data_IF_599469058631
#
_entry.id   IF_599469058631
#
_cell.length_a   1.000
_cell.length_b   1.000
_cell.length_c   1.000
_cell.angle_alpha   90.00
_cell.angle_beta   90.00
_cell.angle_gamma   90.00
#
_symmetry.space_group_name_H-M   'P 1'
#
loop_
_entity.id
_entity.type
_entity.pdbx_description
1 polymer ?
#
# COMPACT_ATOMS: atom_id res chain seq x y z
N UNK A 1 -12.24 -15.63 -1.71
CA UNK A 1 -13.23 -15.04 -1.94
C UNK A 1 -13.87 -13.68 -1.87
N UNK A 2 -14.53 -13.51 -0.86
CA UNK A 2 -15.01 -12.32 -0.37
C UNK A 2 -13.80 -11.03 -0.08
N UNK A 3 -12.75 -11.48 0.48
CA UNK A 3 -11.71 -10.11 0.05
C UNK A 3 -11.16 -9.85 -1.04
N UNK A 4 -10.85 -10.43 -2.49
CA UNK A 4 -10.96 -10.27 -3.83
C UNK A 4 -12.16 -9.30 -4.49
N UNK A 5 -13.70 -9.39 -4.32
CA UNK A 5 -14.46 -8.62 -4.37
C UNK A 5 -14.65 -7.45 -3.50
N UNK A 6 -14.28 -7.34 -2.25
CA UNK A 6 -13.67 -6.00 -1.50
C UNK A 6 -12.35 -5.38 -2.01
N UNK A 7 -11.80 -5.59 -2.83
CA UNK A 7 -10.66 -5.33 -3.21
C UNK A 7 -11.16 -4.69 -4.42
N UNK A 8 -11.74 -4.76 -5.31
CA UNK A 8 -12.63 -4.77 -7.08
C UNK A 8 -13.39 -3.99 -6.11
N UNK A 9 -14.17 -3.60 -5.07
CA UNK A 9 -15.33 -2.41 -5.28
C UNK A 9 -14.10 -1.40 -4.60
N UNK A 10 -13.59 -1.50 -3.32
CA UNK A 10 -12.58 -0.46 -3.13
C UNK A 10 -11.51 0.35 -4.15
N UNK A 11 -11.20 -0.68 -5.12
CA UNK A 11 -10.41 0.16 -6.80
C UNK A 11 -11.52 0.93 -7.10
N UNK A 12 -13.01 0.26 -7.19
CA UNK A 12 -13.63 1.12 -8.23
C UNK A 12 -14.07 2.22 -7.24
N UNK A 13 -14.02 2.52 -6.42
CA UNK A 13 -14.17 3.59 -5.12
C UNK A 13 -12.92 4.44 -5.64
N UNK A 14 -11.91 4.05 -5.32
CA UNK A 14 -10.41 4.35 -5.34
C UNK A 14 -10.20 5.21 -7.08
N UNK A 15 -10.71 4.89 -8.10
CA UNK A 15 -11.05 5.23 -9.40
C UNK A 15 -11.94 6.77 -9.42
N UNK A 16 -12.79 6.79 -8.58
CA UNK A 16 -13.66 7.53 -8.84
C UNK A 16 -13.02 9.11 -7.55
N UNK A 17 -12.63 8.48 -6.65
CA UNK A 17 -11.63 9.60 -5.71
C UNK A 17 -10.45 10.52 -6.70
N UNK A 18 -9.61 9.26 -7.26
CA UNK A 18 -8.59 10.13 -8.16
C UNK A 18 -9.35 10.67 -9.45
N UNK A 19 -10.14 10.18 -9.98
CA UNK A 19 -10.64 11.14 -10.96
C UNK A 19 -11.56 11.59 -11.03
N UNK A 20 -12.28 12.22 -9.45
CA UNK A 20 -12.79 13.21 -9.30
C UNK A 20 -14.31 12.55 -10.52
N UNK A 21 -14.73 11.53 -10.53
CA UNK A 21 -15.96 11.23 -12.13
C UNK A 21 -15.45 12.16 -13.52
N UNK A 22 -14.29 12.41 -14.01
CA UNK A 22 -14.03 12.40 -15.01
C UNK A 22 -12.77 11.74 -15.53
N UNK A 23 -13.27 10.65 -16.83
CA UNK A 23 -12.78 9.56 -16.84
C UNK A 23 -11.89 9.80 -18.40
N UNK A 24 -12.35 11.29 -18.71
CA UNK A 24 -11.44 11.59 -19.91
C UNK A 24 -10.39 11.72 -19.67
N UNK A 25 -9.50 11.84 -18.46
CA UNK A 25 -8.19 11.90 -18.21
C UNK A 25 -7.68 10.19 -18.42
N UNK A 26 -7.98 9.13 -18.26
CA UNK A 26 -7.94 7.71 -18.75
C UNK A 26 -7.40 7.21 -20.47
N UNK A 27 -8.15 8.49 -20.86
CA UNK A 27 -8.55 7.96 -22.14
C UNK A 27 -7.24 8.84 -22.95
N UNK A 28 -6.96 9.58 -22.26
CA UNK A 28 -5.04 10.70 -22.47
C UNK A 28 -4.14 9.83 -22.52
N UNK A 29 -4.51 8.46 -22.12
CA UNK A 29 -3.02 7.21 -21.32
C UNK A 29 -2.11 6.87 -22.86
N UNK A 30 -3.32 6.72 -23.72
CA UNK A 30 -2.25 6.58 -25.16
C UNK A 30 -1.32 7.46 -25.73
N UNK A 31 -1.30 8.87 -25.04
CA UNK A 31 0.22 9.70 -25.61
C UNK A 31 1.30 8.87 -24.97
N UNK A 32 1.29 8.39 -23.63
CA UNK A 32 3.15 8.13 -23.23
C UNK A 32 2.91 6.48 -22.49
N UNK A 33 2.34 5.82 -23.40
CA UNK A 33 2.83 4.56 -23.46
C UNK A 33 4.01 3.90 -22.77
N UNK A 34 5.02 4.07 -23.15
CA UNK A 34 6.22 4.03 -22.42
C UNK A 34 6.92 4.57 -20.56
N UNK A 35 5.90 5.32 -20.51
CA UNK A 35 5.85 5.79 -19.14
C UNK A 35 4.86 5.02 -18.32
N UNK A 36 3.65 4.89 -18.96
CA UNK A 36 2.73 4.34 -18.09
C UNK A 36 3.27 2.29 -18.13
N UNK A 37 3.61 1.98 -18.96
CA UNK A 37 4.83 1.08 -18.94
C UNK A 37 5.92 0.74 -17.74
N UNK A 38 6.76 1.65 -17.45
CA UNK A 38 7.11 1.92 -16.53
C UNK A 38 6.99 2.17 -15.42
N UNK A 39 5.72 2.51 -14.94
CA UNK A 39 4.64 2.93 -13.62
C UNK A 39 4.04 1.26 -13.68
N UNK A 40 3.35 0.50 -14.52
CA UNK A 40 3.17 -0.68 -14.38
C UNK A 40 3.94 -1.95 -13.95
N UNK A 41 5.61 -1.41 -14.21
CA UNK A 41 6.77 -2.42 -14.45
C UNK A 41 6.82 -1.67 -12.63
N UNK A 42 6.91 -0.67 -11.78
CA UNK A 42 7.42 -0.08 -11.10
C UNK A 42 6.17 -0.92 -10.01
N UNK A 43 5.01 -1.02 -10.21
CA UNK A 43 3.65 -0.90 -9.68
C UNK A 43 4.32 -2.70 -9.51
N UNK A 44 4.55 -3.62 -10.47
CA UNK A 44 4.72 -5.05 -10.15
C UNK A 44 6.20 -5.22 -9.43
N UNK A 45 7.16 -4.21 -9.90
CA UNK A 45 8.25 -4.63 -8.42
C UNK A 45 7.78 -4.06 -6.60
N UNK A 46 6.94 -3.42 -7.06
CA UNK A 46 5.87 -2.84 -5.32
C UNK A 46 5.57 -4.39 -5.04
N UNK A 47 4.44 -5.49 -5.70
CA UNK A 47 4.29 -6.60 -5.41
C UNK A 47 4.76 -7.48 -5.41
N UNK A 48 6.20 -7.49 -5.82
CA UNK A 48 7.03 -8.48 -5.76
C UNK A 48 7.73 -8.32 -4.61
N UNK A 49 8.36 -7.19 -3.91
CA UNK A 49 8.79 -6.65 -3.13
C UNK A 49 7.82 -7.30 -1.54
N UNK A 50 6.56 -6.75 -1.65
CA UNK A 50 5.85 -7.28 -0.49
C UNK A 50 5.60 -8.75 -0.31
N UNK A 51 5.17 -8.95 -1.63
CA UNK A 51 4.96 -10.82 -1.54
C UNK A 51 6.30 -11.51 -0.97
N UNK A 52 7.48 -10.73 -1.60
CA UNK A 52 8.72 -11.45 -1.62
C UNK A 52 9.49 -11.41 0.33
N UNK A 53 8.73 -10.54 0.79
CA UNK A 53 9.27 -9.86 2.13
C UNK A 53 8.56 -11.10 3.32
N UNK A 54 7.46 -11.87 2.77
CA UNK A 54 6.76 -13.34 3.40
C UNK A 54 7.95 -14.37 3.49
N UNK A 55 8.57 -14.73 2.18
CA UNK A 55 9.71 -15.50 1.97
C UNK A 55 10.80 -15.43 2.87
N UNK A 56 11.18 -14.29 3.59
CA UNK A 56 12.21 -14.66 4.28
C UNK A 56 11.80 -14.59 5.75
N UNK A 57 11.45 -15.63 5.91
CA UNK A 57 10.98 -16.38 7.39
C UNK A 57 11.93 -15.92 8.49
N UNK A 58 11.92 -14.95 9.80
CA UNK A 58 12.80 -15.05 10.76
C UNK A 58 13.70 -13.31 10.43
N UNK A 59 13.71 -12.70 9.68
CA UNK A 59 14.12 -11.66 9.07
C UNK A 59 13.25 -10.50 9.84
N UNK A 60 13.99 -9.57 10.57
CA UNK A 60 13.40 -8.21 10.89
C UNK A 60 12.70 -7.58 9.51
N UNK A 61 11.60 -6.73 9.65
CA UNK A 61 11.34 -5.81 8.38
C UNK A 61 12.30 -4.58 8.23
N UNK A 62 12.57 -4.61 9.04
CA UNK A 62 13.50 -3.46 8.73
C UNK A 62 15.02 -3.81 7.81
N UNK A 63 15.48 -4.77 8.08
CA UNK A 63 16.52 -5.66 7.73
C UNK A 63 16.41 -6.12 6.14
N UNK A 64 14.91 -6.58 5.97
CA UNK A 64 14.76 -6.86 4.46
C UNK A 64 14.71 -5.31 3.70
N UNK A 65 14.12 -4.40 4.11
CA UNK A 65 13.87 -3.14 3.88
C UNK A 65 15.44 -2.44 3.43
N UNK A 66 16.11 -2.66 4.36
CA UNK A 66 17.33 -2.00 4.25
C UNK A 66 18.16 -2.78 2.68
N UNK A 67 18.33 -3.80 2.88
CA UNK A 67 18.81 -4.46 1.69
C UNK A 67 18.55 -4.47 0.72
N UNK A 68 17.20 -4.36 0.08
CA UNK A 68 16.37 -4.19 -0.67
C UNK A 68 16.88 -2.89 -1.24
N UNK A 69 16.96 -1.63 -0.14
CA UNK A 69 16.70 -0.31 -0.73
C UNK A 69 18.51 0.05 -0.60
N UNK A 70 19.35 -0.74 -0.17
CA UNK A 70 20.76 -0.77 -0.22
C UNK A 70 20.82 -1.06 -1.98
N UNK A 71 20.49 -1.95 -2.28
CA UNK A 71 20.62 -2.63 -4.08
C UNK A 71 19.60 -1.63 -5.00
N UNK A 72 18.55 -1.07 -4.77
CA UNK A 72 17.90 0.01 -5.09
C UNK A 72 18.55 1.27 -5.78
N UNK A 73 19.37 1.60 -4.41
CA UNK A 73 19.89 2.54 -4.27
C UNK A 73 21.05 3.17 -4.91
N UNK A 74 21.65 1.81 -5.22
CA UNK A 74 22.95 1.84 -6.20
C UNK A 74 22.12 1.74 -7.16
N UNK A 75 21.71 1.58 -8.34
CA UNK A 75 21.19 1.29 -9.54
C UNK A 75 20.41 2.83 -9.63
N UNK A 76 19.85 3.08 -8.50
CA UNK A 76 19.24 4.47 -8.88
C UNK A 76 20.69 5.62 -9.01
N UNK A 77 21.51 5.44 -8.40
CA UNK A 77 22.39 6.34 -8.33
C UNK A 77 23.04 5.88 -9.55
N UNK A 78 23.30 4.99 -9.87
CA UNK A 78 24.22 4.75 -11.38
C UNK A 78 23.13 5.20 -12.18
N UNK A 79 21.98 5.29 -12.50
CA UNK A 79 21.30 5.33 -13.84
C UNK A 79 20.95 7.37 -13.28
N UNK A 80 21.25 7.82 -12.59
CA UNK A 80 21.32 9.10 -12.27
C UNK A 80 22.59 9.77 -12.70
N UNK A 81 23.67 9.18 -12.26
CA UNK A 81 25.16 10.02 -12.73
C UNK A 81 25.05 9.39 -14.08
N UNK A 82 24.86 7.99 -14.36
CA UNK A 82 25.00 8.49 -16.14
C UNK A 82 23.84 9.20 -17.27
N UNK A 83 22.56 9.92 -16.48
CA UNK A 83 21.78 10.31 -16.88
C UNK A 83 22.70 11.92 -17.24
N UNK A 84 23.38 12.41 -15.70
CA UNK A 84 23.57 13.43 -15.69
C UNK A 84 24.75 13.64 -16.62
N UNK A 85 25.67 12.65 -16.49
CA UNK A 85 27.50 12.76 -17.43
C UNK A 85 26.57 12.85 -19.02
N UNK A 86 25.14 11.96 -19.40
CA UNK A 86 24.79 12.60 -20.91
C UNK A 86 24.52 13.68 -21.40
N UNK A 87 23.90 14.45 -19.99
CA UNK A 87 23.25 15.91 -20.13
C UNK A 87 21.64 15.74 -20.43
N UNK A 88 21.53 14.84 -19.70
CA UNK A 88 19.96 14.58 -19.16
C UNK A 88 19.37 14.99 -18.20
N UNK A 89 20.08 14.62 -17.16
CA UNK A 89 19.60 15.68 -15.79
C UNK A 89 20.80 16.52 -15.46
N UNK A 90 20.17 17.68 -14.61
CA UNK A 90 21.01 19.01 -14.29
C UNK A 90 21.55 18.87 -12.76
N UNK A 91 22.11 18.80 -12.36
CA UNK A 91 22.52 18.86 -10.92
C UNK A 91 22.26 20.10 -10.02
N UNK A 92 21.52 20.11 -9.11
CA UNK A 92 20.74 21.01 -8.45
C UNK A 92 21.81 21.92 -7.90
N UNK A 93 21.22 23.09 -7.60
CA UNK A 93 21.95 24.43 -7.24
C UNK A 93 22.23 24.33 -5.55
N UNK A 94 23.37 24.32 -5.04
CA UNK A 94 23.38 23.83 -3.30
C UNK A 94 22.06 25.09 -2.46
N UNK A 95 21.95 26.02 -3.22
CA UNK A 95 21.18 26.88 -2.60
C UNK A 95 19.14 26.11 -2.87
N UNK A 96 18.89 25.37 -4.42
CA UNK A 96 18.18 24.57 -4.12
C UNK A 96 18.03 23.28 -2.90
N UNK A 97 19.09 22.75 -2.47
CA UNK A 97 19.36 21.54 -2.03
C UNK A 97 19.02 22.43 -0.25
N UNK A 98 18.85 23.32 -0.03
CA UNK A 98 19.13 23.92 1.30
C UNK A 98 17.32 24.23 1.76
N UNK A 99 16.57 24.69 0.82
CA UNK A 99 15.57 25.58 0.72
C UNK A 99 14.77 23.84 0.67
N UNK A 100 14.77 22.74 -0.03
CA UNK A 100 14.46 21.65 0.27
C UNK A 100 14.36 20.60 0.66
N UNK A 101 15.40 21.16 1.84
CA UNK A 101 16.57 19.58 2.76
C UNK A 101 15.61 19.21 3.85
N UNK A 102 14.23 20.41 4.44
CA UNK A 102 13.24 20.00 5.01
C UNK A 102 12.73 18.99 4.59
N UNK A 103 12.26 19.33 3.36
CA UNK A 103 11.20 18.64 2.76
C UNK A 103 11.60 16.92 2.29
N UNK A 104 12.97 17.07 1.96
CA UNK A 104 13.73 15.84 1.92
C UNK A 104 13.71 14.99 2.80
N UNK A 105 14.26 15.43 4.26
CA UNK A 105 14.41 15.06 5.14
C UNK A 105 13.11 14.24 5.76
N UNK A 106 11.95 14.92 5.66
CA UNK A 106 10.12 14.69 6.15
C UNK A 106 9.97 13.03 5.35
N UNK A 107 10.37 13.39 3.95
CA UNK A 107 10.10 12.04 2.91
C UNK A 107 11.24 10.98 2.90
N UNK A 108 12.90 11.32 3.43
CA UNK A 108 13.42 10.36 3.92
C UNK A 108 12.90 9.21 5.36
N UNK A 109 12.24 10.59 5.83
CA UNK A 109 12.09 10.09 7.65
C UNK A 109 10.90 9.05 7.90
N UNK A 110 10.18 10.33 7.20
CA UNK A 110 8.63 9.50 7.28
C UNK A 110 7.85 8.55 6.19
N UNK A 111 8.19 9.06 5.02
CA UNK A 111 7.53 8.47 4.07
C UNK A 111 8.07 7.11 3.50
N UNK A 112 9.70 7.77 3.67
CA UNK A 112 10.42 6.00 3.31
C UNK A 112 10.61 5.75 4.31
N UNK A 113 11.37 6.09 5.54
CA UNK A 113 12.31 4.66 6.70
C UNK A 113 10.08 4.24 7.63
N UNK A 114 9.70 5.53 7.99
CA UNK A 114 8.65 5.12 9.05
C UNK A 114 7.63 3.86 8.21
N UNK A 115 6.88 5.15 7.28
CA UNK A 115 5.57 4.22 6.24
C UNK A 115 5.86 2.61 5.88
N UNK A 116 7.41 2.41 5.04
CA UNK A 116 7.82 1.43 4.27
C UNK A 116 7.86 0.45 5.75
N UNK A 117 8.30 1.22 6.96
CA UNK A 117 8.65 0.03 7.85
C UNK A 117 7.33 -0.92 8.84
N UNK A 118 5.94 0.55 8.78
CA UNK A 118 5.13 0.56 9.06
C UNK A 118 3.86 -0.26 8.16
N UNK A 119 3.96 -0.49 6.70
CA UNK A 119 3.60 -1.18 6.05
C UNK A 119 4.31 -2.75 5.92
N UNK A 120 5.40 -2.94 6.05
CA UNK A 120 5.75 -3.98 6.16
C UNK A 120 5.26 -4.85 7.38
N UNK A 121 5.43 -4.57 8.66
CA UNK A 121 4.72 -5.01 10.02
C UNK A 121 3.46 -5.16 9.68
N UNK A 122 2.86 -3.94 9.11
CA UNK A 122 1.06 -4.09 8.85
C UNK A 122 1.17 -5.80 8.11
N UNK A 123 1.74 -5.86 6.97
CA UNK A 123 1.69 -6.80 6.09
C UNK A 123 1.64 -7.78 6.80
N UNK A 124 2.96 -8.17 7.44
CA UNK A 124 3.23 -9.34 8.25
C UNK A 124 2.01 -9.93 8.98
N UNK A 125 1.45 -8.73 9.97
CA UNK A 125 0.29 -9.14 10.49
C UNK A 125 -0.88 -9.51 10.58
N UNK A 126 -1.26 -8.59 9.20
CA UNK A 126 -2.81 -9.00 7.97
C UNK A 126 -2.70 -9.72 7.34
N UNK A 127 -1.69 -10.50 6.59
CA UNK A 127 -1.46 -10.97 5.26
C UNK A 127 -1.89 -10.07 4.12
N UNK A 128 -0.81 -10.19 2.96
CA UNK A 128 -0.69 -9.17 2.00
C UNK A 128 -2.21 -9.22 1.88
N UNK A 129 -3.32 -9.73 1.13
CA UNK A 129 -4.76 -9.80 0.46
C UNK A 129 -5.30 -8.46 0.96
N UNK A 130 -5.15 -8.73 2.83
CA UNK A 130 -5.77 -7.59 3.43
C UNK A 130 -4.99 -5.88 3.09
N UNK A 131 -3.48 -6.59 3.10
CA UNK A 131 -2.14 -5.18 3.03
C UNK A 131 -3.49 -4.50 1.58
N UNK A 132 -3.52 -5.33 0.80
CA UNK A 132 -3.54 -4.39 -0.33
C UNK A 132 -4.79 -4.03 -0.44
N UNK A 133 -5.99 -4.55 -0.18
CA UNK A 133 -7.18 -3.68 0.11
C UNK A 133 -6.76 -2.47 1.26
N UNK A 134 -6.26 -2.20 2.13
CA UNK A 134 -5.66 -0.86 2.91
C UNK A 134 -5.33 0.22 2.15
N UNK A 135 -4.22 -0.67 1.17
CA UNK A 135 -4.04 0.48 0.34
C UNK A 135 -4.80 1.25 -0.60
N UNK A 136 -6.37 1.04 -0.50
CA UNK A 136 -7.50 2.08 -1.12
C UNK A 136 -7.91 2.73 -0.38
N UNK A 137 -7.49 2.88 0.76
CA UNK A 137 -6.98 3.83 1.90
C UNK A 137 -6.61 5.42 1.86
N UNK A 138 -5.93 5.07 0.65
CA UNK A 138 -4.50 6.48 0.13
C UNK A 138 -5.35 7.39 -0.11
N UNK A 139 -6.38 6.91 -1.16
CA UNK A 139 -6.93 8.21 -2.07
C UNK A 139 -8.06 9.04 -0.91
N UNK A 140 -8.56 8.50 -0.08
CA UNK A 140 -9.25 8.97 0.81
C UNK A 140 -8.18 9.94 2.13
N UNK A 141 -7.42 9.47 2.58
CA UNK A 141 -6.48 10.49 3.15
C UNK A 141 -5.99 11.47 2.27
N UNK A 142 -6.08 11.16 0.83
CA UNK A 142 -5.74 12.49 0.03
C UNK A 142 -6.20 13.43 0.13
N UNK A 143 -7.39 13.29 -0.10
CA UNK A 143 -8.55 14.19 -0.22
C UNK A 143 -8.68 14.62 1.28
N UNK A 144 -9.03 13.67 2.03
CA UNK A 144 -9.38 14.47 3.32
C UNK A 144 -8.08 15.58 3.83
N UNK A 145 -6.79 15.29 3.57
CA UNK A 145 -5.97 16.49 3.86
C UNK A 145 -5.76 17.72 2.77
N UNK A 146 -6.32 17.49 1.64
CA UNK A 146 -6.13 17.99 0.55
C UNK A 146 -7.67 19.52 1.09
N UNK A 147 -8.82 18.94 1.38
CA UNK A 147 -10.41 19.51 2.12
C UNK A 147 -9.43 20.09 3.12
N UNK A 148 -8.66 19.69 4.28
CA UNK A 148 -8.01 20.86 5.15
C UNK A 148 -7.27 22.05 4.82
N UNK A 149 -6.73 21.64 3.74
CA UNK A 149 -6.21 22.75 2.81
C UNK A 149 -6.74 23.84 2.13
N UNK A 150 -8.24 23.62 2.24
CA UNK A 150 -9.37 24.51 1.32
C UNK A 150 -9.49 23.58 0.03
N UNK A 151 -9.07 22.71 -0.10
CA UNK A 151 -9.64 22.17 -1.64
C UNK A 151 -10.79 21.69 -1.57
N UNK A 152 -11.74 22.33 -2.76
CA UNK A 152 -13.56 21.53 -2.47
C UNK A 152 -13.30 20.32 -2.97
N UNK A 153 -14.35 19.41 -1.99
CA UNK A 153 -14.17 17.96 -2.46
C UNK A 153 -15.28 17.51 -3.43
N UNK A 154 -15.05 17.36 -4.41
CA UNK A 154 -16.04 16.76 -4.89
C UNK A 154 -17.20 15.68 -4.91
N UNK A 155 -18.54 15.62 -5.48
CA UNK A 155 -19.72 14.77 -5.44
C UNK A 155 -19.05 13.00 -5.68
N UNK A 156 -18.12 13.34 -6.41
CA UNK A 156 -17.89 11.96 -7.40
C UNK A 156 -16.27 11.15 -6.19
N UNK A 157 -15.99 12.32 -5.54
CA UNK A 157 -14.90 11.90 -4.73
C UNK A 157 -15.24 11.67 -3.37
N UNK A 158 -16.71 11.59 -2.85
CA UNK A 158 -17.11 11.68 -1.62
C UNK A 158 -18.11 10.44 -1.47
N UNK A 159 -18.37 9.91 -2.91
CA UNK A 159 -19.16 8.45 -3.41
C UNK A 159 -17.68 7.42 -3.52
N UNK A 160 -17.06 8.04 -3.88
CA UNK A 160 -15.75 6.83 -3.93
C UNK A 160 -14.86 6.55 -2.33
N UNK A 161 -14.97 7.45 -1.52
CA UNK A 161 -14.83 7.73 0.17
C UNK A 161 -15.80 6.60 0.75
N UNK A 162 -17.11 6.89 0.32
CA UNK A 162 -18.08 6.06 0.69
C UNK A 162 -18.01 4.67 0.28
N UNK A 163 -17.76 4.38 -0.91
CA UNK A 163 -17.47 3.26 -1.79
C UNK A 163 -15.91 2.20 -0.76
N UNK A 164 -15.01 3.22 -0.92
CA UNK A 164 -13.67 2.74 0.05
C UNK A 164 -14.16 2.11 1.27
N UNK A 165 -14.42 3.10 2.14
CA UNK A 165 -14.90 2.30 3.62
C UNK A 165 -15.53 1.40 3.32
N UNK A 166 -16.82 1.41 2.77
CA UNK A 166 -18.04 0.09 2.92
C UNK A 166 -17.33 -0.96 2.33
N UNK A 167 -16.30 -1.20 1.45
CA UNK A 167 -15.76 -2.28 1.22
C UNK A 167 -15.08 -2.59 2.09
N UNK A 168 -14.15 -1.73 3.10
CA UNK A 168 -13.01 -2.20 4.26
C UNK A 168 -13.95 -2.77 5.19
N UNK A 169 -14.98 -2.32 5.16
CA UNK A 169 -15.73 -2.72 6.70
C UNK A 169 -16.73 -3.82 6.77
N UNK A 170 -16.76 -4.01 5.05
CA UNK A 170 -17.72 -5.26 4.94
C UNK A 170 -16.83 -6.47 5.10
N UNK A 171 -15.65 -6.11 4.40
CA UNK A 171 -14.55 -7.17 4.49
C UNK A 171 -14.17 -7.69 5.90
N UNK A 172 -13.96 -6.61 6.52
CA UNK A 172 -13.61 -7.10 8.11
C UNK A 172 -14.69 -7.26 8.86
N UNK A 173 -16.18 -7.18 8.60
CA UNK A 173 -16.88 -8.14 9.38
C UNK A 173 -17.28 -9.39 8.57
N UNK A 174 -16.97 -9.61 7.52
CA UNK A 174 -17.04 -11.18 6.74
C UNK A 174 -15.96 -12.22 7.35
N UNK A 175 -14.95 -11.56 7.62
CA UNK A 175 -13.48 -12.00 8.27
C UNK A 175 -13.62 -12.76 9.77
N UNK A 176 -14.22 -11.32 10.26
CA UNK A 176 -14.55 -12.19 11.92
C UNK A 176 -15.88 -12.83 12.05
N UNK A 177 -17.15 -13.08 11.20
CA UNK A 177 -17.89 -13.95 11.19
C UNK A 177 -17.97 -15.05 10.89
N UNK A 178 -16.56 -15.43 9.14
CA UNK A 178 -15.90 -17.04 9.14
C UNK A 178 -14.79 -16.93 10.25
N UNK A 179 -14.41 -16.39 11.23
CA UNK A 179 -13.72 -16.78 12.17
C UNK A 179 -14.32 -17.40 13.30
N UNK A 180 -15.22 -16.39 13.52
CA UNK A 180 -16.40 -17.21 14.53
C UNK A 180 -16.83 -18.71 14.20
N UNK A 181 -17.49 -18.70 12.85
CA UNK A 181 -17.87 -19.73 12.34
C UNK A 181 -17.45 -21.10 12.27
N UNK A 182 -15.91 -20.90 12.01
CA UNK A 182 -14.47 -21.99 12.51
C UNK A 182 -14.18 -22.07 13.55
N UNK A 183 -14.10 -21.78 14.51
CA UNK A 183 -14.44 -22.14 16.00
C UNK A 183 -15.23 -22.32 16.77
N UNK A 184 -16.02 -23.25 16.66
CA UNK A 184 -17.14 -23.98 17.58
C UNK A 184 -17.55 -25.69 17.79
N UNK A 185 -15.94 -26.38 17.56
CA UNK A 185 -16.57 -27.78 17.84
C UNK A 185 -15.15 -28.56 18.24
N UNK A 186 -14.00 -27.69 17.82
CA UNK A 186 -12.99 -28.72 18.52
C UNK A 186 -12.69 -28.54 20.12
N UNK A 187 -13.41 -28.19 20.82
CA UNK A 187 -12.89 -27.69 22.53
C UNK A 187 -14.12 -28.32 22.98
N UNK A 188 -14.93 -28.89 22.62
CA UNK A 188 -16.42 -29.34 22.94
C UNK A 188 -15.55 -31.09 23.48
N UNK A 189 -15.33 -31.65 22.94
CA UNK A 189 -14.87 -32.92 23.06
C UNK A 189 -13.62 -33.73 23.66
N UNK A 190 -12.61 -32.59 24.23
CA UNK A 190 -11.32 -33.20 24.69
C UNK A 190 -11.30 -33.11 26.30
N UNK A 191 -12.87 -32.44 26.67
CA UNK A 191 -12.76 -32.30 28.00
C UNK A 191 -13.92 -33.24 28.76
N UNK A 192 -14.18 -34.36 28.04
CA UNK A 192 -15.05 -35.22 29.28
C UNK A 192 -15.06 -36.76 28.84
N UNK A 193 -13.40 -37.10 28.77
CA UNK A 193 -13.13 -38.84 29.19
C UNK A 193 -11.78 -38.71 30.16
N UNK A 194 -11.55 -37.13 30.72
CA UNK A 194 -10.42 -38.08 31.85
C UNK A 194 -10.92 -38.14 33.22
N UNK A 195 -12.37 -38.04 33.28
CA UNK A 195 -12.85 -38.14 34.54
C UNK A 195 -13.67 -39.30 35.01
N UNK A 196 -13.17 -41.02 34.38
CA UNK A 196 -14.24 -42.40 34.40
C UNK A 196 -12.89 -42.92 34.37
N UNK A 197 -11.81 -43.10 34.99
CA UNK A 197 -10.92 -44.52 35.69
C UNK A 197 -9.62 -43.47 36.47
N UNK A 198 -10.19 -44.51 37.35
CA UNK A 198 -8.69 -44.65 38.79
C UNK A 198 -9.53 -44.60 40.00
N UNK A 199 -10.29 -45.61 40.47
CA UNK A 199 -10.20 -46.08 41.41
C UNK A 199 -9.05 -46.79 42.48
#
# INVERSE_FOLDING_TARGET
MFTFISILIALFGALLVITNGEFSMLTQASEHLFADLLILLGALCWVIYTLGGNQFTGWSPLRYTTLTTCFGSMVNITIVVMATAFGELTVPSENTIRIVGPELLYMILIAGVLAVFTWNVGNKSLKPANGVLFMNIVPVTTVTISTMQGVEIGRAQLVGIIIIIGALVMNNLLQRWTSKIIIPSSISTMGKDDKVTGS
#
